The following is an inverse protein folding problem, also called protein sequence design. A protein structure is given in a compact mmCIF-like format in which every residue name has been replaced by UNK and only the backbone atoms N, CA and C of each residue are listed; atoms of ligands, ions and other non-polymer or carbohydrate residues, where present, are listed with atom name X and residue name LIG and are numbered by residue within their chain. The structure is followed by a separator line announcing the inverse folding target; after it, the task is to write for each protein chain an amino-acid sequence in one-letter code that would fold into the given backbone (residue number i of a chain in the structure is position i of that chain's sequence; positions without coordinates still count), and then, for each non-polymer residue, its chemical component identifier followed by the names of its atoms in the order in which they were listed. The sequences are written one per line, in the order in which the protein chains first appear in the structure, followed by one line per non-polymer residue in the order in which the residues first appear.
data_IF_109749544955
#
_entry.id   IF_109749544955
#
_cell.length_a   1.000
_cell.length_b   1.000
_cell.length_c   1.000
_cell.angle_alpha   90.00
_cell.angle_beta   90.00
_cell.angle_gamma   90.00
#
_symmetry.space_group_name_H-M   'P 1'
#
loop_
_entity.id
_entity.type
_entity.pdbx_description
1 polymer ?
#
# COMPACT_ATOMS: atom_id res chain seq x y z
N UNK A 1 -58.65 25.25 56.88
CA UNK A 1 -57.38 26.12 57.29
C UNK A 1 -56.33 25.39 56.20
N UNK A 2 -56.06 26.00 55.25
CA UNK A 2 -55.15 25.97 54.64
C UNK A 2 -53.42 26.75 55.02
N UNK A 3 -52.65 25.87 54.77
CA UNK A 3 -51.41 26.62 55.03
C UNK A 3 -50.14 24.99 54.31
N UNK A 4 -50.26 25.20 53.78
CA UNK A 4 -48.98 24.31 53.31
C UNK A 4 -48.28 25.61 52.05
N UNK A 5 -47.73 26.19 52.11
CA UNK A 5 -47.08 27.14 51.71
C UNK A 5 -45.50 26.33 51.42
N UNK A 6 -45.49 25.48 50.80
CA UNK A 6 -44.15 24.82 50.28
C UNK A 6 -43.83 25.63 49.30
N UNK A 7 -42.97 26.81 49.79
CA UNK A 7 -41.94 27.62 48.73
C UNK A 7 -41.18 26.56 48.09
N UNK A 8 -40.66 26.49 46.84
CA UNK A 8 -39.44 25.97 46.27
C UNK A 8 -39.81 24.08 45.92
N UNK A 9 -41.04 24.15 45.11
CA UNK A 9 -40.65 23.93 43.69
C UNK A 9 -40.09 24.14 42.14
N UNK A 10 -39.53 25.50 42.36
CA UNK A 10 -38.43 26.13 41.85
C UNK A 10 -37.09 26.88 41.79
N UNK A 11 -36.92 25.26 43.03
CA UNK A 11 -35.45 25.11 43.04
C UNK A 11 -35.42 24.01 41.93
N UNK A 12 -35.71 24.68 40.60
CA UNK A 12 -35.02 24.85 39.48
C UNK A 12 -33.89 23.55 39.44
N UNK A 13 -33.65 22.67 38.24
CA UNK A 13 -32.59 21.79 38.17
C UNK A 13 -32.05 22.60 37.78
N UNK A 14 -30.59 23.12 38.57
CA UNK A 14 -29.25 23.80 37.94
C UNK A 14 -28.99 23.63 37.10
N UNK A 15 -28.83 23.56 35.75
CA UNK A 15 -28.29 23.21 34.42
C UNK A 15 -26.88 22.48 35.03
N UNK A 16 -25.63 22.01 34.27
CA UNK A 16 -24.61 22.09 34.46
C UNK A 16 -23.66 23.33 33.67
N UNK A 17 -24.27 24.18 33.16
CA UNK A 17 -23.38 25.42 32.61
C UNK A 17 -24.09 25.99 33.27
N UNK A 18 -24.82 26.41 34.13
CA UNK A 18 -25.43 27.34 35.58
C UNK A 18 -24.18 27.39 36.52
N UNK A 19 -24.44 25.65 37.04
CA UNK A 19 -23.59 25.70 38.17
C UNK A 19 -21.97 26.18 37.71
N UNK A 20 -21.57 25.78 36.69
CA UNK A 20 -19.85 25.75 36.23
C UNK A 20 -20.28 27.43 35.99
N UNK A 21 -20.71 28.27 35.64
CA UNK A 21 -20.89 29.56 35.98
C UNK A 21 -20.59 30.60 37.49
N UNK A 22 -21.81 30.12 38.05
CA UNK A 22 -21.81 30.43 39.68
C UNK A 22 -20.41 30.18 40.25
N UNK A 23 -19.63 28.93 40.03
CA UNK A 23 -18.68 28.19 40.38
C UNK A 23 -17.27 29.32 39.99
N UNK A 24 -17.50 29.51 38.84
CA UNK A 24 -16.57 30.63 37.75
C UNK A 24 -16.41 31.74 38.97
N UNK A 25 -17.68 32.53 38.98
CA UNK A 25 -18.18 33.75 39.50
C UNK A 25 -17.89 33.90 40.70
N UNK A 26 -18.04 32.55 41.91
CA UNK A 26 -17.57 32.65 43.21
C UNK A 26 -16.03 32.47 43.27
N UNK A 27 -15.26 31.53 42.23
CA UNK A 27 -13.82 31.62 42.10
C UNK A 27 -13.09 33.06 41.86
N UNK A 28 -13.65 34.19 41.29
CA UNK A 28 -13.49 35.40 41.06
C UNK A 28 -12.88 35.31 40.11
N UNK A 29 -13.16 34.62 38.64
CA UNK A 29 -12.77 34.12 37.88
C UNK A 29 -12.93 34.91 36.34
N UNK A 30 -12.66 35.86 35.40
CA UNK A 30 -13.21 35.67 34.13
C UNK A 30 -13.32 34.79 33.10
N UNK A 31 -14.31 34.58 32.52
CA UNK A 31 -14.15 34.21 31.09
C UNK A 31 -12.94 33.53 30.16
N UNK A 32 -12.16 35.05 30.00
CA UNK A 32 -10.69 35.08 29.50
C UNK A 32 -9.87 34.31 30.14
N UNK A 33 -9.69 34.56 31.48
CA UNK A 33 -9.01 33.65 32.41
C UNK A 33 -8.85 32.27 32.52
N UNK A 34 -10.46 31.46 32.21
CA UNK A 34 -10.76 30.28 32.09
C UNK A 34 -10.07 29.61 30.95
N UNK A 35 -10.62 30.34 30.26
CA UNK A 35 -10.09 30.15 28.28
C UNK A 35 -8.74 29.86 28.40
N UNK A 36 -7.95 30.96 28.96
CA UNK A 36 -6.48 31.40 28.46
C UNK A 36 -6.12 29.90 29.92
N UNK A 37 -6.89 29.28 31.08
CA UNK A 37 -6.18 28.18 32.21
C UNK A 37 -6.48 26.58 30.92
N UNK A 38 -7.55 26.59 30.27
CA UNK A 38 -8.15 25.16 29.73
C UNK A 38 -7.45 25.41 28.51
N UNK A 39 -6.53 26.51 28.03
CA UNK A 39 -6.72 26.27 26.39
C UNK A 39 -7.68 26.18 25.73
N UNK A 40 -9.17 27.19 25.76
CA UNK A 40 -10.27 26.65 25.36
C UNK A 40 -10.60 28.13 24.68
N UNK A 41 -11.14 27.98 23.24
CA UNK A 41 -11.50 29.86 22.86
C UNK A 41 -13.10 30.43 24.04
N UNK A 42 -12.89 31.39 24.40
CA UNK A 42 -13.92 32.34 24.94
C UNK A 42 -15.24 31.99 24.53
N UNK A 43 -15.39 31.56 23.80
CA UNK A 43 -16.68 31.59 22.76
C UNK A 43 -17.34 30.09 23.49
N UNK A 44 -15.98 28.66 23.14
CA UNK A 44 -16.49 27.23 24.10
C UNK A 44 -17.07 27.77 25.30
N UNK A 45 -16.23 28.28 26.12
CA UNK A 45 -16.49 28.29 27.39
C UNK A 45 -17.63 28.97 27.87
N UNK A 46 -18.18 29.64 26.88
CA UNK A 46 -19.59 30.85 27.23
C UNK A 46 -20.65 29.52 26.37
N UNK A 47 -20.42 29.15 25.35
CA UNK A 47 -21.25 27.95 25.16
C UNK A 47 -21.42 26.83 26.11
N UNK A 48 -20.53 26.47 27.09
CA UNK A 48 -20.13 25.55 27.76
C UNK A 48 -21.60 25.55 29.05
N UNK A 49 -21.74 27.11 29.55
CA UNK A 49 -21.96 28.27 30.21
C UNK A 49 -23.26 28.11 29.90
N UNK A 50 -23.96 28.26 28.52
CA UNK A 50 -25.19 28.53 28.24
C UNK A 50 -25.89 26.76 27.57
N UNK A 51 -24.99 26.04 28.15
CA UNK A 51 -25.42 24.51 27.85
C UNK A 51 -25.93 24.74 26.07
N UNK A 52 -24.97 25.60 25.30
CA UNK A 52 -25.30 25.29 24.05
C UNK A 52 -24.53 24.19 23.11
N UNK A 53 -24.93 22.77 23.07
CA UNK A 53 -24.08 21.76 22.36
C UNK A 53 -24.47 22.22 21.28
N UNK A 54 -25.33 22.60 20.66
CA UNK A 54 -25.44 22.42 18.71
C UNK A 54 -24.46 23.40 18.59
N UNK A 55 -23.75 24.72 19.08
CA UNK A 55 -22.77 25.64 18.54
C UNK A 55 -21.18 24.99 18.96
N UNK A 56 -21.21 24.21 19.76
CA UNK A 56 -19.85 23.35 20.20
C UNK A 56 -19.32 22.23 18.61
N UNK A 57 -20.50 21.87 17.82
CA UNK A 57 -20.03 21.54 16.66
C UNK A 57 -20.05 19.63 16.83
N UNK A 58 -19.01 19.42 17.63
CA UNK A 58 -18.89 18.07 17.98
C UNK A 58 -19.32 17.38 19.11
N UNK A 59 -20.05 16.72 19.70
CA UNK A 59 -20.81 16.31 20.95
C UNK A 59 -19.81 15.84 21.54
N UNK A 60 -18.89 14.73 20.96
CA UNK A 60 -18.06 13.87 21.26
C UNK A 60 -16.78 14.69 22.89
N UNK A 61 -16.97 16.11 21.95
CA UNK A 61 -15.49 16.51 23.34
C UNK A 61 -16.14 17.25 24.08
N UNK A 62 -17.48 17.73 23.99
CA UNK A 62 -18.30 18.21 25.14
C UNK A 62 -17.93 18.36 26.66
N UNK A 63 -18.16 16.61 26.69
CA UNK A 63 -18.22 16.03 28.17
C UNK A 63 -16.35 16.21 28.63
N UNK A 64 -15.68 16.07 27.56
CA UNK A 64 -14.24 16.37 28.15
C UNK A 64 -14.10 17.36 28.53
N UNK A 65 -14.62 18.34 27.92
CA UNK A 65 -14.65 19.99 28.18
C UNK A 65 -14.97 20.38 29.53
N UNK A 66 -15.90 19.80 29.58
CA UNK A 66 -17.24 20.01 31.06
C UNK A 66 -16.18 19.56 31.85
N UNK A 67 -15.37 18.04 32.09
CA UNK A 67 -14.72 17.65 32.77
C UNK A 67 -13.53 18.10 33.28
N UNK A 68 -13.33 18.50 32.51
CA UNK A 68 -11.70 19.76 32.71
C UNK A 68 -12.22 21.29 33.21
N UNK A 69 -13.15 21.80 32.64
CA UNK A 69 -13.81 22.89 33.45
C UNK A 69 -14.27 22.84 35.34
N UNK A 70 -14.72 21.66 35.12
CA UNK A 70 -15.04 20.91 36.61
C UNK A 70 -13.82 20.92 37.50
N UNK A 71 -12.58 20.08 36.98
CA UNK A 71 -11.25 20.06 37.50
C UNK A 71 -10.94 21.35 37.80
N UNK A 72 -11.13 22.36 37.42
CA UNK A 72 -10.16 23.68 37.24
C UNK A 72 -10.74 24.13 38.61
N UNK A 73 -12.17 24.07 38.49
CA UNK A 73 -13.11 24.88 39.66
C UNK A 73 -13.33 24.18 41.08
N UNK A 74 -12.99 22.85 41.15
CA UNK A 74 -12.92 22.03 41.77
C UNK A 74 -14.33 21.35 42.26
N UNK A 75 -15.31 21.39 41.02
CA UNK A 75 -17.16 21.19 41.17
C UNK A 75 -17.26 19.97 41.26
N UNK A 76 -18.05 18.81 41.63
CA UNK A 76 -18.37 17.96 40.96
C UNK A 76 -19.71 17.95 40.28
N UNK A 77 -19.55 17.28 38.65
CA UNK A 77 -20.28 18.10 37.91
C UNK A 77 -20.64 15.93 37.28
N UNK A 78 -20.28 15.15 37.74
CA UNK A 78 -20.92 13.50 37.20
C UNK A 78 -22.21 13.68 37.74
N UNK A 79 -22.89 14.13 38.77
CA UNK A 79 -23.98 13.39 38.75
C UNK A 79 -25.06 14.41 37.56
N UNK A 80 -24.46 15.61 37.54
CA UNK A 80 -25.30 16.74 36.25
C UNK A 80 -24.81 15.98 34.87
N UNK A 81 -23.92 15.31 34.82
CA UNK A 81 -23.30 15.31 33.26
C UNK A 81 -24.31 13.51 33.47
N UNK A 82 -24.78 13.16 33.91
CA UNK A 82 -25.70 11.93 33.80
C UNK A 82 -26.96 12.57 33.28
N UNK A 83 -27.40 13.13 34.02
CA UNK A 83 -29.04 13.81 33.93
C UNK A 83 -29.08 14.48 32.59
N UNK A 84 -27.83 14.86 32.08
CA UNK A 84 -28.03 15.68 31.16
C UNK A 84 -27.68 14.93 29.70
N UNK A 85 -28.79 15.06 29.03
CA UNK A 85 -29.44 14.25 27.82
C UNK A 85 -28.24 14.71 26.68
N UNK A 86 -26.65 14.24 26.93
CA UNK A 86 -25.94 14.84 25.95
C UNK A 86 -26.31 13.79 24.44
N UNK A 87 -26.90 13.87 23.77
CA UNK A 87 -27.22 12.79 22.53
C UNK A 87 -26.42 12.15 22.60
N UNK A 88 -26.56 10.67 21.84
CA UNK A 88 -26.17 9.62 22.05
C UNK A 88 -25.28 9.57 20.58
N UNK A 89 -23.74 9.32 20.47
CA UNK A 89 -23.10 8.99 19.74
C UNK A 89 -23.33 8.37 18.79
N UNK A 90 -24.37 8.63 17.65
CA UNK A 90 -24.58 7.83 16.53
C UNK A 90 -23.27 7.65 15.60
N UNK A 91 -22.68 6.47 15.54
CA UNK A 91 -21.10 6.58 14.61
C UNK A 91 -21.66 6.69 13.14
N UNK A 92 -20.75 7.63 12.34
CA UNK A 92 -20.64 7.86 10.97
C UNK A 92 -21.09 6.39 10.54
N UNK A 93 -22.03 6.21 9.84
CA UNK A 93 -22.12 4.55 8.75
C UNK A 93 -21.32 4.77 7.73
N UNK A 94 -20.22 3.62 8.00
CA UNK A 94 -19.12 3.75 7.20
C UNK A 94 -19.77 3.13 5.83
N UNK A 95 -19.86 3.73 4.39
CA UNK A 95 -19.90 3.26 3.39
C UNK A 95 -19.21 3.07 2.59
N UNK A 96 -19.02 1.59 2.39
CA UNK A 96 -17.55 0.67 1.71
C UNK A 96 -17.98 1.58 0.54
N UNK A 97 -17.37 2.09 -0.42
CA UNK A 97 -17.15 2.46 -2.00
C UNK A 97 -16.82 1.17 -2.96
N UNK A 98 -16.49 0.37 -2.59
CA UNK A 98 -16.16 -1.04 -3.43
C UNK A 98 -17.51 -2.21 -3.85
N UNK A 99 -17.92 -1.84 -4.35
CA UNK A 99 -18.68 -3.04 -4.59
C UNK A 99 -18.49 -3.81 -5.78
N UNK A 100 -17.59 -4.76 -6.18
CA UNK A 100 -17.74 -5.81 -6.54
C UNK A 100 -18.03 -6.86 -6.49
N UNK A 101 -19.42 -7.54 -7.41
CA UNK A 101 -20.27 -8.42 -7.20
C UNK A 101 -20.02 -9.37 -6.97
N UNK A 102 -20.16 -10.01 -5.92
CA UNK A 102 -19.34 -11.67 -5.83
C UNK A 102 -20.12 -12.67 -6.58
N UNK A 103 -20.74 -12.48 -7.61
CA UNK A 103 -21.16 -13.27 -8.73
C UNK A 103 -20.21 -13.30 -9.93
N UNK A 104 -19.35 -12.07 -10.19
CA UNK A 104 -18.61 -11.75 -11.09
C UNK A 104 -17.67 -12.19 -10.84
N UNK A 105 -16.85 -12.44 -9.61
CA UNK A 105 -15.76 -13.31 -9.37
C UNK A 105 -15.57 -14.29 -8.92
N UNK A 106 -16.59 -15.01 -8.66
CA UNK A 106 -16.99 -16.63 -8.74
C UNK A 106 -16.76 -17.16 -10.62
N UNK A 107 -18.06 -16.18 -11.47
CA UNK A 107 -18.22 -16.86 -12.52
C UNK A 107 -16.31 -17.05 -13.53
N UNK A 108 -16.20 -15.71 -13.33
CA UNK A 108 -14.29 -14.95 -13.70
C UNK A 108 -13.57 -16.26 -12.96
N UNK A 109 -13.20 -17.03 -11.86
CA UNK A 109 -12.79 -17.93 -10.71
C UNK A 109 -12.99 -19.45 -11.67
N UNK A 110 -14.55 -19.31 -11.81
CA UNK A 110 -14.83 -21.09 -12.16
C UNK A 110 -14.69 -20.79 -13.73
N UNK A 111 -14.68 -20.08 -14.42
CA UNK A 111 -14.52 -19.64 -16.01
C UNK A 111 -12.43 -20.26 -16.37
N UNK A 112 -12.07 -19.59 -15.53
CA UNK A 112 -10.58 -19.74 -15.45
C UNK A 112 -10.30 -21.82 -15.35
N UNK A 113 -11.04 -22.11 -14.44
CA UNK A 113 -10.52 -23.77 -13.82
C UNK A 113 -11.42 -24.24 -15.10
N UNK A 114 -12.80 -23.91 -15.75
CA UNK A 114 -13.02 -25.26 -16.69
C UNK A 114 -12.14 -24.64 -18.04
N UNK A 115 -11.19 -23.36 -18.32
CA UNK A 115 -10.59 -23.39 -19.49
C UNK A 115 -9.07 -24.60 -19.11
N UNK A 116 -8.34 -24.38 -17.78
CA UNK A 116 -7.43 -25.38 -17.44
C UNK A 116 -7.89 -26.99 -17.41
N UNK A 117 -9.07 -27.24 -17.14
CA UNK A 117 -9.71 -28.44 -17.07
C UNK A 117 -9.61 -29.32 -18.81
N UNK A 118 -9.97 -28.02 -19.74
CA UNK A 118 -9.84 -28.33 -21.02
C UNK A 118 -8.87 -28.61 -21.98
N UNK A 119 -8.13 -27.80 -21.54
CA UNK A 119 -6.90 -27.72 -21.90
C UNK A 119 -5.69 -29.17 -21.09
N UNK A 120 -5.80 -29.61 -20.54
CA UNK A 120 -5.43 -30.54 -19.57
C UNK A 120 -6.20 -32.05 -19.98
N UNK A 121 -7.38 -31.84 -20.63
CA UNK A 121 -8.03 -32.90 -20.98
C UNK A 121 -7.42 -33.16 -22.71
N UNK A 122 -7.68 -31.78 -23.50
CA UNK A 122 -7.02 -32.39 -24.76
C UNK A 122 -5.51 -32.43 -25.14
N UNK A 123 -4.37 -32.30 -24.16
CA UNK A 123 -3.29 -33.20 -24.11
C UNK A 123 -3.38 -34.42 -23.75
N UNK A 124 -3.91 -34.80 -22.63
CA UNK A 124 -4.07 -36.31 -21.69
C UNK A 124 -4.50 -37.00 -22.61
N UNK A 125 -5.34 -36.69 -22.89
CA UNK A 125 -6.43 -37.72 -23.72
C UNK A 125 -5.59 -38.26 -25.18
N UNK A 126 -5.00 -37.90 -25.89
CA UNK A 126 -4.34 -38.48 -27.10
C UNK A 126 -3.13 -38.82 -26.52
N UNK A 127 -1.94 -38.55 -25.79
CA UNK A 127 -1.04 -39.11 -24.92
C UNK A 127 -1.65 -40.30 -24.68
N UNK A 128 -2.98 -40.34 -23.58
CA UNK A 128 -2.88 -41.50 -22.80
C UNK A 128 -3.33 -42.67 -23.81
N UNK A 129 -4.37 -42.17 -25.12
CA UNK A 129 -4.60 -42.88 -26.52
C UNK A 129 -3.49 -43.78 -26.53
N UNK A 130 -2.20 -42.94 -27.45
CA UNK A 130 -1.31 -43.28 -27.56
C UNK A 130 -0.21 -44.31 -27.11
N UNK A 131 -0.29 -43.79 -25.92
CA UNK A 131 0.69 -44.79 -24.90
C UNK A 131 0.12 -46.02 -24.19
N UNK A 132 -1.01 -45.99 -24.12
CA UNK A 132 -1.92 -47.28 -24.01
C UNK A 132 -1.74 -48.01 -25.19
N UNK A 133 -1.84 -47.83 -26.64
CA UNK A 133 -1.51 -48.44 -27.99
C UNK A 133 -0.68 -49.07 -27.81
N UNK A 134 0.95 -48.72 -27.24
CA UNK A 134 2.14 -48.67 -27.15
C UNK A 134 2.43 -49.86 -25.86
N UNK A 135 1.62 -50.35 -25.09
CA UNK A 135 1.32 -50.87 -24.12
C UNK A 135 0.76 -52.13 -24.50
N UNK A 136 -0.41 -52.22 -25.38
CA UNK A 136 -0.99 -53.07 -25.80
C UNK A 136 -0.59 -54.14 -26.65
N UNK A 137 0.41 -53.59 -27.35
CA UNK A 137 0.83 -54.09 -28.82
C UNK A 137 2.14 -54.34 -28.46
N UNK A 138 2.31 -55.63 -29.13
CA UNK A 138 3.79 -56.35 -29.52
C UNK A 138 5.11 -56.36 -28.20
N UNK A 139 5.23 -57.46 -27.68
CA UNK A 139 6.82 -57.71 -27.46
C UNK A 139 7.80 -57.38 -28.26
N UNK A 140 8.61 -56.96 -28.22
CA UNK A 140 10.26 -57.32 -28.98
C UNK A 140 10.79 -58.44 -29.35
N UNK A 141 10.12 -59.23 -30.56
CA UNK A 141 10.79 -60.34 -31.07
C UNK A 141 12.15 -59.74 -31.00
N UNK A 142 12.79 -60.49 -29.69
CA UNK A 142 14.33 -60.55 -29.82
C UNK A 142 14.55 -62.12 -30.65
N UNK A 143 15.08 -61.47 -32.11
CA UNK A 143 16.10 -62.52 -32.66
C UNK A 143 16.91 -63.05 -31.83
N UNK A 144 17.01 -64.33 -32.09
CA UNK A 144 18.09 -65.48 -31.46
C UNK A 144 18.77 -65.41 -32.60
N UNK A 145 20.18 -65.03 -32.46
CA UNK A 145 22.11 -65.46 -33.47
C UNK A 145 21.58 -66.59 -33.27
N UNK A 146 20.92 -67.72 -32.62
CA UNK A 146 21.71 -69.14 -32.39
C UNK A 146 20.31 -69.93 -33.52
N UNK A 147 21.29 -70.04 -34.77
CA UNK A 147 21.24 -71.38 -36.09
C UNK A 147 21.54 -70.89 -36.80
N UNK A 148 23.12 -71.55 -36.98
CA UNK A 148 23.57 -71.20 -38.40
C UNK A 148 24.27 -72.85 -39.00
N UNK A 149 24.01 -73.21 -40.03
CA UNK A 149 24.36 -74.47 -40.55
C UNK A 149 25.56 -74.17 -41.43
N UNK A 150 26.53 -75.15 -41.06
CA UNK A 150 27.01 -75.49 -42.07
C UNK A 150 27.22 -75.37 -43.41
N UNK A 151 27.76 -74.32 -44.30
CA UNK A 151 27.91 -74.69 -45.57
C UNK A 151 28.35 -73.53 -46.11
N UNK A 152 30.39 -73.47 -46.04
CA UNK A 152 30.95 -72.78 -46.96
C UNK A 152 32.75 -72.79 -47.01
N UNK A 153 33.21 -73.95 -46.99
CA UNK A 153 34.40 -74.15 -46.94
C UNK A 153 35.12 -73.83 -48.72
N UNK A 154 35.33 -72.96 -49.01
CA UNK A 154 36.36 -72.71 -50.24
C UNK A 154 37.27 -71.25 -49.97
N UNK A 155 38.61 -71.68 -49.71
CA UNK A 155 39.79 -70.80 -49.56
C UNK A 155 39.98 -70.16 -50.91
N UNK A 156 40.89 -68.77 -51.35
CA UNK A 156 41.73 -68.32 -50.32
C UNK A 156 42.03 -66.84 -50.65
N UNK A 157 43.11 -65.90 -50.34
CA UNK A 157 42.87 -65.00 -49.79
C UNK A 157 43.74 -63.72 -50.61
N UNK A 158 43.36 -62.69 -49.87
CA UNK A 158 43.78 -60.98 -50.21
C UNK A 158 43.91 -59.80 -49.49
N UNK A 159 44.16 -59.93 -48.60
CA UNK A 159 44.49 -58.71 -47.11
C UNK A 159 45.84 -58.75 -46.67
N UNK A 160 46.76 -57.65 -45.72
CA UNK A 160 45.52 -56.85 -45.00
C UNK A 160 45.92 -55.08 -45.11
N UNK A 161 45.20 -54.25 -44.62
CA UNK A 161 45.22 -53.57 -43.53
C UNK A 161 44.53 -52.18 -44.24
N UNK A 162 44.17 -51.07 -43.47
CA UNK A 162 44.40 -50.90 -41.94
C UNK A 162 43.01 -49.90 -41.72
N UNK A 163 42.01 -50.56 -41.04
CA UNK A 163 40.82 -49.41 -40.18
C UNK A 163 41.60 -48.35 -39.14
N UNK A 164 41.08 -47.01 -38.58
CA UNK A 164 39.79 -46.99 -37.79
C UNK A 164 38.92 -45.66 -37.46
N UNK A 165 37.56 -46.21 -36.92
CA UNK A 165 37.34 -45.21 -35.74
C UNK A 165 36.16 -43.93 -35.86
N UNK A 166 35.20 -44.28 -35.54
CA UNK A 166 34.19 -43.54 -34.97
C UNK A 166 34.64 -42.80 -33.62
N UNK A 167 33.91 -41.84 -33.26
CA UNK A 167 34.25 -41.13 -32.08
C UNK A 167 32.21 -40.67 -31.49
N UNK A 168 32.14 -41.17 -30.53
CA UNK A 168 31.12 -41.24 -29.15
C UNK A 168 30.52 -39.66 -28.76
N UNK A 169 29.22 -40.54 -28.06
CA UNK A 169 28.37 -39.45 -27.44
C UNK A 169 28.69 -38.88 -26.04
N UNK A 170 28.62 -37.64 -25.84
CA UNK A 170 28.53 -37.29 -23.79
C UNK A 170 27.70 -36.31 -24.00
N UNK A 171 27.29 -36.77 -22.35
CA UNK A 171 25.97 -35.14 -22.28
C UNK A 171 26.20 -34.72 -20.82
N UNK A 172 25.80 -33.46 -19.95
CA UNK A 172 26.08 -32.10 -19.67
C UNK A 172 26.51 -32.36 -17.99
N UNK A 173 26.70 -31.27 -17.49
CA UNK A 173 26.92 -30.52 -16.30
C UNK A 173 28.06 -30.23 -15.81
N UNK A 174 27.86 -29.09 -14.67
CA UNK A 174 27.37 -28.33 -14.12
C UNK A 174 28.25 -26.78 -13.97
N UNK A 175 27.26 -25.57 -13.67
CA UNK A 175 27.48 -24.91 -12.96
C UNK A 175 29.06 -24.51 -12.76
N UNK A 176 29.27 -22.74 -12.60
CA UNK A 176 29.06 -21.41 -11.69
C UNK A 176 29.78 -20.28 -11.84
N UNK A 177 28.93 -19.48 -12.39
CA UNK A 177 29.40 -18.24 -11.35
C UNK A 177 30.95 -17.44 -12.25
N UNK A 178 30.18 -16.00 -12.57
CA UNK A 178 30.89 -14.53 -12.07
C UNK A 178 32.08 -14.20 -12.81
N UNK A 179 32.02 -12.96 -13.65
CA UNK A 179 32.42 -11.77 -13.43
C UNK A 179 32.42 -10.96 -14.44
N UNK A 180 31.61 -9.81 -15.22
CA UNK A 180 32.24 -8.59 -15.90
C UNK A 180 33.46 -8.19 -14.98
N UNK A 181 33.93 -7.10 -16.44
CA UNK A 181 33.56 -5.77 -16.70
C UNK A 181 34.61 -5.36 -18.45
N UNK A 182 33.46 -4.60 -19.00
CA UNK A 182 34.32 -3.42 -19.45
C UNK A 182 35.31 -3.29 -20.62
N UNK A 183 35.57 -3.01 -22.12
CA UNK A 183 36.02 -1.37 -22.74
C UNK A 183 34.86 -0.88 -23.21
N UNK A 184 34.65 0.26 -23.43
CA UNK A 184 35.16 1.39 -23.94
C UNK A 184 34.65 2.12 -25.21
N UNK A 185 33.96 2.47 -25.94
CA UNK A 185 33.58 4.04 -26.38
C UNK A 185 34.87 3.82 -27.75
N UNK A 186 34.16 4.58 -29.29
CA UNK A 186 34.45 5.32 -30.27
C UNK A 186 33.27 5.99 -30.34
N UNK A 187 32.44 6.72 -30.67
CA UNK A 187 33.14 8.22 -30.81
C UNK A 187 32.27 8.73 -31.94
N UNK A 188 31.03 9.60 -31.88
CA UNK A 188 30.95 10.78 -32.19
C UNK A 188 30.10 11.31 -31.99
N UNK A 189 29.78 12.56 -32.49
CA UNK A 189 29.01 13.93 -31.02
C UNK A 189 27.74 14.54 -32.08
N UNK A 190 26.61 14.21 -31.24
CA UNK A 190 25.69 15.50 -31.49
C UNK A 190 24.91 15.31 -30.25
N UNK A 191 25.89 16.23 -29.13
CA UNK A 191 24.89 17.24 -27.82
C UNK A 191 23.66 18.07 -28.20
N UNK A 192 22.34 17.98 -27.85
CA UNK A 192 21.74 18.70 -27.52
C UNK A 192 22.16 19.44 -25.82
N UNK A 193 22.70 20.41 -25.49
CA UNK A 193 23.22 20.89 -24.12
C UNK A 193 22.34 20.85 -23.18
N UNK A 194 23.12 20.37 -22.17
CA UNK A 194 22.45 20.00 -20.90
C UNK A 194 21.76 22.17 -20.79
N UNK A 195 20.58 21.96 -20.69
CA UNK A 195 19.73 22.74 -19.98
C UNK A 195 20.16 22.31 -18.34
N UNK A 196 20.93 22.87 -17.47
CA UNK A 196 20.51 23.02 -16.07
C UNK A 196 19.73 23.88 -15.38
N UNK A 197 18.98 22.66 -15.65
CA UNK A 197 17.81 23.74 -14.96
C UNK A 197 18.07 23.32 -13.31
N UNK A 198 17.29 24.18 -12.20
CA UNK A 198 17.92 24.45 -11.42
C UNK A 198 18.10 23.52 -10.46
N UNK A 199 19.19 23.21 -9.40
CA UNK A 199 19.74 22.64 -8.62
C UNK A 199 18.56 22.15 -7.30
N UNK A 200 17.63 20.89 -7.36
CA UNK A 200 16.44 21.26 -6.26
C UNK A 200 15.20 19.92 -7.60
N UNK A 201 14.81 20.16 -8.78
CA UNK A 201 13.91 19.86 -9.46
C UNK A 201 14.05 18.35 -9.34
N UNK A 202 12.72 17.49 -9.05
CA UNK A 202 12.64 16.41 -8.51
C UNK A 202 12.09 15.18 -9.85
N UNK A 203 12.89 14.58 -9.97
CA UNK A 203 11.98 13.96 -11.52
C UNK A 203 12.48 12.26 -11.19
N UNK A 204 10.93 12.00 -11.71
CA UNK A 204 10.59 10.37 -11.33
C UNK A 204 10.52 9.68 -12.42
N UNK A 205 11.08 8.88 -12.85
CA UNK A 205 11.14 7.89 -14.00
C UNK A 205 10.82 6.37 -13.67
N UNK A 206 9.73 6.10 -14.44
CA UNK A 206 8.99 4.66 -14.08
C UNK A 206 9.15 3.60 -15.43
N UNK A 207 9.48 2.75 -14.88
CA UNK A 207 9.81 1.26 -15.40
C UNK A 207 9.30 0.44 -15.32
N UNK A 208 8.33 0.59 -14.46
CA UNK A 208 6.56 0.07 -14.55
C UNK A 208 5.34 0.76 -13.96
N UNK A 209 4.35 0.13 -13.82
CA UNK A 209 2.89 0.75 -13.39
C UNK A 209 3.20 0.83 -11.79
N UNK A 210 2.93 2.05 -11.57
CA UNK A 210 3.08 2.87 -10.48
C UNK A 210 2.22 4.02 -10.01
N UNK A 211 1.33 3.53 -9.19
CA UNK A 211 0.35 4.57 -8.34
C UNK A 211 1.18 5.42 -7.56
N UNK A 212 0.96 6.91 -8.07
CA UNK A 212 1.59 7.90 -7.09
C UNK A 212 0.68 8.94 -7.05
N UNK A 213 0.98 9.54 -5.37
CA UNK A 213 0.39 10.04 -4.46
C UNK A 213 1.22 11.59 -4.28
N UNK A 214 0.82 12.45 -4.61
CA UNK A 214 1.96 13.81 -4.23
C UNK A 214 1.37 14.62 -3.61
N UNK A 215 1.52 15.23 -2.70
CA UNK A 215 0.82 16.13 -2.11
C UNK A 215 1.90 17.34 -1.97
N UNK A 216 1.49 18.38 -1.72
CA UNK A 216 2.41 19.61 -1.80
C UNK A 216 2.69 19.97 -0.30
N UNK A 217 3.72 20.97 0.67
CA UNK A 217 3.56 21.32 1.88
C UNK A 217 2.53 21.54 2.53
N UNK A 218 1.70 22.02 1.77
CA UNK A 218 0.30 22.56 2.59
C UNK A 218 -0.32 21.31 3.09
N UNK A 219 -0.11 20.46 2.18
CA UNK A 219 -1.22 19.11 2.55
C UNK A 219 -2.50 18.99 1.49
N UNK A 220 -2.15 20.14 0.23
CA UNK A 220 -2.79 19.78 -1.02
C UNK A 220 -2.23 18.36 -1.74
N UNK A 221 -3.55 17.71 -2.24
CA UNK A 221 -3.68 17.00 -3.27
C UNK A 221 -2.45 17.20 -4.77
N UNK A 222 -1.14 17.37 -4.70
CA UNK A 222 -0.08 17.93 -6.14
C UNK A 222 -0.85 16.87 -7.46
N UNK A 223 -0.90 15.58 -7.18
CA UNK A 223 -1.02 14.69 -8.08
C UNK A 223 -1.76 13.39 -7.39
N UNK A 224 -2.50 12.69 -8.32
CA UNK A 224 -3.05 11.03 -7.65
C UNK A 224 -3.30 10.53 -9.18
N UNK A 225 -2.71 9.71 -9.38
CA UNK A 225 -2.67 9.20 -10.63
C UNK A 225 -1.59 7.86 -10.96
N UNK A 226 -2.24 6.44 -11.61
CA UNK A 226 -1.61 5.44 -12.04
C UNK A 226 -0.77 5.77 -13.08
N UNK A 227 0.78 5.65 -12.99
CA UNK A 227 1.87 6.07 -13.88
C UNK A 227 2.24 4.81 -14.49
N UNK A 228 2.14 4.70 -15.74
CA UNK A 228 2.66 3.81 -16.81
C UNK A 228 3.86 3.42 -16.77
N UNK A 229 4.73 2.42 -17.20
CA UNK A 229 5.99 2.01 -17.85
C UNK A 229 6.51 2.69 -19.14
N UNK A 230 7.89 3.72 -18.45
CA UNK A 230 8.21 4.34 -19.69
C UNK A 230 8.13 5.87 -19.65
N UNK A 231 6.65 6.25 -18.76
CA UNK A 231 6.61 7.91 -18.46
C UNK A 231 7.95 8.40 -17.44
N UNK A 232 8.00 9.58 -17.45
CA UNK A 232 8.55 10.01 -16.25
C UNK A 232 7.37 11.72 -16.20
N UNK A 233 8.14 12.13 -15.01
CA UNK A 233 7.08 13.50 -14.15
C UNK A 233 8.20 14.11 -13.69
N UNK A 234 7.98 15.71 -14.12
CA UNK A 234 9.15 15.76 -13.19
C UNK A 234 8.16 17.63 -12.65
N UNK A 235 9.41 17.71 -11.28
CA UNK A 235 8.56 18.71 -10.55
C UNK A 235 9.89 19.71 -10.15
N UNK A 236 9.07 21.01 -9.83
CA UNK A 236 10.17 22.01 -9.20
C UNK A 236 10.10 22.11 -7.60
N UNK A 237 11.20 22.34 -6.99
CA UNK A 237 11.71 22.43 -5.94
C UNK A 237 10.27 23.06 -5.15
N UNK A 238 10.07 22.67 -3.87
CA UNK A 238 8.78 23.44 -3.51
C UNK A 238 7.63 23.00 -3.95
N UNK A 239 7.18 22.84 -4.91
CA UNK A 239 5.98 22.20 -5.48
C UNK A 239 5.12 20.69 -4.79
N UNK A 240 6.28 20.19 -3.89
CA UNK A 240 5.58 18.40 -3.82
C UNK A 240 6.76 18.70 -2.12
N UNK A 241 5.23 18.61 -1.14
CA UNK A 241 5.86 18.27 0.05
C UNK A 241 5.85 16.51 0.30
N UNK A 242 5.22 15.90 0.17
CA UNK A 242 4.70 14.30 0.45
C UNK A 242 4.85 13.30 -0.77
N UNK A 243 5.43 12.53 -0.91
CA UNK A 243 5.33 11.79 -1.82
C UNK A 243 5.33 10.41 -1.54
N UNK A 244 4.10 9.83 -2.04
CA UNK A 244 4.21 8.18 -1.86
C UNK A 244 4.13 7.29 -3.29
N UNK A 245 4.79 6.27 -2.89
CA UNK A 245 5.15 6.06 -4.73
C UNK A 245 4.76 4.24 -3.91
N UNK A 246 3.71 3.61 -4.98
CA UNK A 246 3.48 2.68 -5.20
C UNK A 246 4.00 1.47 -6.06
N UNK A 247 4.48 0.47 -6.33
CA UNK A 247 5.59 -0.14 -6.50
C UNK A 247 6.83 0.46 -6.88
N UNK A 248 7.47 0.65 -5.68
CA UNK A 248 8.86 1.70 -5.71
C UNK A 248 10.08 1.17 -5.96
N UNK A 249 10.26 -0.18 -6.03
CA UNK A 249 11.10 -0.82 -7.41
C UNK A 249 10.69 -0.72 -8.53
N UNK A 250 10.13 -0.33 -9.28
CA UNK A 250 9.93 0.43 -10.29
C UNK A 250 10.00 1.85 -11.02
N UNK A 251 10.50 2.46 -9.79
CA UNK A 251 10.71 4.02 -9.65
C UNK A 251 12.09 4.00 -9.63
N UNK A 252 12.60 5.58 -10.28
CA UNK A 252 13.89 5.46 -10.25
C UNK A 252 13.55 7.10 -9.62
N UNK A 253 14.19 7.71 -8.61
CA UNK A 253 14.01 9.24 -8.14
C UNK A 253 15.25 9.84 -8.48
N UNK A 254 15.37 10.75 -8.89
CA UNK A 254 16.35 11.81 -9.41
C UNK A 254 16.39 13.03 -8.95
N UNK A 255 16.99 13.75 -8.30
CA UNK A 255 17.45 14.93 -7.65
C UNK A 255 18.05 15.68 -8.19
N UNK A 256 18.21 16.51 -9.17
CA UNK A 256 18.76 17.59 -9.81
C UNK A 256 20.01 17.06 -10.75
N UNK A 257 19.63 15.53 -11.01
CA UNK A 257 20.29 14.64 -11.84
C UNK A 257 21.36 13.67 -11.13
N UNK A 258 21.08 13.31 -10.15
CA UNK A 258 21.61 12.78 -8.76
C UNK A 258 20.25 11.38 -8.88
N UNK A 259 20.55 10.05 -8.84
CA UNK A 259 20.03 9.29 -8.33
C UNK A 259 19.74 9.17 -7.13
N UNK A 260 18.69 9.10 -6.37
CA UNK A 260 18.31 9.25 -4.99
C UNK A 260 17.96 7.78 -4.79
N UNK A 261 18.97 6.87 -3.61
CA UNK A 261 18.36 5.69 -2.86
C UNK A 261 17.19 5.47 -2.24
N UNK A 262 16.08 5.00 -3.13
CA UNK A 262 14.74 5.10 -2.24
C UNK A 262 14.20 3.66 -1.43
N UNK A 263 15.47 2.96 -1.37
CA UNK A 263 15.46 1.43 -0.72
C UNK A 263 15.32 2.01 0.80
N UNK A 264 15.92 2.90 1.60
CA UNK A 264 15.48 3.47 2.73
C UNK A 264 14.50 3.66 3.22
N UNK A 265 13.57 4.02 2.43
CA UNK A 265 12.38 4.69 2.34
C UNK A 265 11.23 3.63 1.86
N UNK A 266 11.58 2.38 1.46
CA UNK A 266 10.68 1.34 1.26
C UNK A 266 9.99 0.72 2.71
N UNK A 267 8.65 0.62 2.58
CA UNK A 267 7.92 -0.63 3.47
C UNK A 267 7.42 -1.36 2.29
N UNK A 268 7.98 -2.44 2.22
CA UNK A 268 7.23 -3.68 1.23
C UNK A 268 7.27 -3.39 -0.49
N UNK A 269 6.50 -2.93 -0.96
CA UNK A 269 6.45 -2.49 -2.14
C UNK A 269 5.93 -0.85 -2.58
N UNK A 270 6.18 -0.20 -1.21
CA UNK A 270 5.80 0.98 -0.95
C UNK A 270 6.52 2.38 -0.47
N UNK A 271 7.15 3.15 -1.26
CA UNK A 271 8.06 3.83 -0.51
C UNK A 271 7.27 5.46 -0.30
N UNK A 272 7.79 5.68 0.40
CA UNK A 272 6.90 6.94 1.51
C UNK A 272 8.17 8.00 1.61
N UNK A 273 8.24 8.93 1.25
CA UNK A 273 9.03 9.94 1.57
C UNK A 273 8.58 11.79 2.15
N UNK A 274 9.04 12.49 2.51
CA UNK A 274 9.56 13.73 1.99
C UNK A 274 10.29 14.50 1.25
N UNK A 275 9.93 15.49 0.90
CA UNK A 275 10.74 16.34 0.26
C UNK A 275 10.81 17.50 0.53
N UNK A 276 11.81 18.06 1.05
CA UNK A 276 11.82 19.63 1.75
C UNK A 276 11.98 20.58 0.69
N UNK A 277 11.65 21.94 1.21
CA UNK A 277 11.60 22.68 0.07
C UNK A 277 13.01 22.65 -0.89
N UNK A 278 14.22 22.77 -0.58
CA UNK A 278 15.81 22.51 -0.98
C UNK A 278 15.38 21.16 -1.85
N UNK A 279 14.30 20.11 -2.40
CA UNK A 279 14.17 19.08 -2.84
C UNK A 279 14.63 17.92 -2.20
N UNK A 280 15.72 18.25 -1.41
CA UNK A 280 15.79 16.79 -0.24
C UNK A 280 14.94 15.64 0.29
N UNK A 281 15.20 14.56 0.03
CA UNK A 281 14.64 13.30 0.48
C UNK A 281 14.70 13.14 1.97
N UNK A 282 13.68 13.10 2.61
CA UNK A 282 13.76 12.89 3.78
C UNK A 282 13.05 11.80 4.45
N UNK A 283 12.80 11.38 5.67
CA UNK A 283 12.02 9.98 5.90
C UNK A 283 10.75 11.00 5.99
N UNK A 284 9.42 10.74 5.34
CA UNK A 284 8.58 11.13 6.36
C UNK A 284 7.82 10.79 7.88
N UNK A 285 7.87 11.82 8.37
CA UNK A 285 7.69 11.24 9.61
C UNK A 285 5.86 11.22 9.81
N UNK A 286 5.85 9.84 11.07
CA UNK A 286 4.53 9.32 10.48
C UNK A 286 3.52 10.73 11.21
#
# INVERSE_FOLDING_TARGET
MISDSNPNLFEQEKGCGQNLREAREAAGLSVDEVAGKLCMPARVVHALEQEDWQRLGAPVFVRGQLRSYARLLQVDLEPLLQQATIAPIEPVKLVSHTHTPRARRILESTARKAMYVVITGVFAVPVWYATRSHLDGKAPSTVSLDSMPEAAKSAAPGNPATQPAAAPREQPAPYIASMTPVPRATGDAQAPAAAVAPGGSLSLSFSGDSWVQILAPDGSAVEKALIRAGEQRTYSPGQVGRIVLGNASAVQVQQGGSIVDVKPFQRANVARFAVSSDGSVVPASE
#
